data_IF_533766781960
#
_entry.id   IF_533766781960
#
_cell.length_a   1.000
_cell.length_b   1.000
_cell.length_c   1.000
_cell.angle_alpha   90.00
_cell.angle_beta   90.00
_cell.angle_gamma   90.00
#
_symmetry.space_group_name_H-M   'P 1'
#
loop_
_entity.id
_entity.type
_entity.pdbx_description
1 polymer ?
#
# COMPACT_ATOMS: atom_id res chain seq x y z
N UNK A 1 -44.21 -49.42 48.43
CA UNK A 1 -42.80 -48.36 47.87
C UNK A 1 -41.79 -48.89 47.71
N UNK A 2 -41.23 -49.17 46.85
CA UNK A 2 -39.36 -48.64 47.26
C UNK A 2 -39.60 -49.38 45.42
N UNK A 3 -38.68 -48.17 44.87
CA UNK A 3 -38.59 -48.16 43.90
C UNK A 3 -36.92 -48.32 43.09
N UNK A 4 -36.88 -50.02 42.66
CA UNK A 4 -35.25 -49.99 42.02
C UNK A 4 -34.85 -49.32 41.31
N UNK A 5 -33.72 -49.09 41.04
CA UNK A 5 -32.31 -48.68 40.17
C UNK A 5 -32.65 -48.66 38.79
N UNK A 6 -32.82 -47.32 38.21
CA UNK A 6 -32.44 -47.27 36.44
C UNK A 6 -31.33 -46.94 36.55
N UNK A 7 -30.65 -47.80 35.37
CA UNK A 7 -29.42 -47.73 35.04
C UNK A 7 -29.12 -46.58 33.91
N UNK A 8 -28.71 -45.41 34.49
CA UNK A 8 -28.53 -44.28 33.76
C UNK A 8 -27.08 -44.22 32.84
N UNK A 9 -26.66 -44.59 32.16
CA UNK A 9 -26.05 -44.22 31.16
C UNK A 9 -25.53 -42.83 31.17
N UNK A 10 -25.06 -42.85 31.43
CA UNK A 10 -23.94 -41.35 30.85
C UNK A 10 -22.94 -41.55 29.49
N UNK A 11 -23.78 -41.50 28.41
CA UNK A 11 -22.96 -41.18 27.71
C UNK A 11 -22.10 -39.92 27.23
N UNK A 12 -20.95 -39.93 27.76
CA UNK A 12 -20.11 -38.88 27.53
C UNK A 12 -19.44 -38.73 25.95
N UNK A 13 -20.47 -37.53 25.89
CA UNK A 13 -19.82 -36.92 24.75
C UNK A 13 -18.83 -35.92 25.06
N UNK A 14 -17.52 -36.43 25.07
CA UNK A 14 -16.47 -35.54 25.27
C UNK A 14 -15.92 -34.98 23.67
N UNK A 15 -14.96 -33.84 23.64
CA UNK A 15 -14.50 -33.24 22.47
C UNK A 15 -13.75 -34.25 21.58
N UNK A 16 -13.75 -34.00 20.40
CA UNK A 16 -13.18 -34.53 19.25
C UNK A 16 -11.76 -34.62 19.23
N UNK A 17 -11.58 -34.78 20.96
CA UNK A 17 -9.58 -34.79 21.14
C UNK A 17 -8.84 -36.10 20.23
N UNK A 18 -9.64 -37.29 20.57
CA UNK A 18 -8.96 -38.38 20.03
C UNK A 18 -8.60 -38.90 18.54
N UNK A 19 -9.96 -37.94 17.70
CA UNK A 19 -9.98 -38.02 16.48
C UNK A 19 -8.72 -37.12 15.94
N UNK A 20 -8.67 -35.74 16.65
CA UNK A 20 -7.64 -34.61 16.42
C UNK A 20 -6.58 -35.44 16.47
N UNK A 21 -6.43 -35.85 17.63
CA UNK A 21 -4.91 -36.76 17.85
C UNK A 21 -4.32 -37.03 16.57
N UNK A 22 -5.20 -38.22 16.57
CA UNK A 22 -4.58 -39.23 15.16
C UNK A 22 -4.48 -38.63 14.23
N UNK A 23 -5.38 -37.53 13.57
CA UNK A 23 -5.18 -36.80 12.38
C UNK A 23 -4.03 -35.91 12.60
N UNK A 24 -3.59 -35.14 13.32
CA UNK A 24 -2.14 -34.79 13.93
C UNK A 24 -1.28 -36.13 13.56
N UNK A 25 -1.10 -37.17 13.88
CA UNK A 25 -0.54 -37.86 14.17
C UNK A 25 0.09 -38.21 12.53
N UNK A 26 -0.96 -38.60 11.56
CA UNK A 26 -0.81 -38.63 10.28
C UNK A 26 -0.42 -37.51 9.76
N UNK A 27 -0.80 -36.28 9.88
CA UNK A 27 -0.08 -35.27 9.19
C UNK A 27 1.14 -35.04 9.45
N UNK A 28 2.01 -35.65 10.41
CA UNK A 28 3.28 -35.44 11.18
C UNK A 28 4.19 -36.46 10.27
N UNK A 29 3.52 -37.60 10.41
CA UNK A 29 3.85 -38.99 9.31
C UNK A 29 4.58 -38.75 8.07
N UNK A 30 3.18 -37.81 7.41
CA UNK A 30 3.19 -37.52 6.12
C UNK A 30 4.14 -36.09 5.63
N UNK A 31 4.32 -35.50 6.76
CA UNK A 31 5.19 -34.53 6.72
C UNK A 31 7.05 -34.90 6.53
N UNK A 32 6.95 -35.84 7.48
CA UNK A 32 8.63 -36.85 7.85
C UNK A 32 8.61 -37.47 6.84
N UNK A 33 7.58 -38.41 5.63
CA UNK A 33 8.44 -39.57 5.18
C UNK A 33 7.26 -38.99 3.62
N UNK A 34 7.66 -39.65 2.55
CA UNK A 34 7.47 -39.85 1.29
C UNK A 34 6.62 -41.17 1.16
N UNK A 35 6.29 -42.03 2.32
CA UNK A 35 5.99 -43.40 2.40
C UNK A 35 7.17 -44.26 1.93
N UNK A 36 8.07 -44.10 1.44
CA UNK A 36 9.45 -45.06 1.59
C UNK A 36 10.65 -44.26 2.23
N UNK A 37 11.05 -43.48 2.31
CA UNK A 37 12.43 -42.49 3.09
C UNK A 37 11.78 -41.34 3.53
N UNK A 38 12.48 -41.37 4.75
CA UNK A 38 12.51 -40.09 5.12
C UNK A 38 12.92 -38.79 4.54
N UNK A 39 12.00 -37.46 4.35
CA UNK A 39 12.42 -36.17 3.68
C UNK A 39 13.36 -35.26 4.09
N UNK A 40 14.19 -34.91 2.96
CA UNK A 40 15.29 -33.95 3.95
C UNK A 40 14.60 -32.63 4.37
N UNK A 41 15.55 -32.10 5.56
CA UNK A 41 14.77 -30.60 6.03
C UNK A 41 14.22 -30.10 5.81
N UNK A 42 15.12 -29.81 4.32
CA UNK A 42 14.12 -28.75 3.22
C UNK A 42 12.78 -28.72 3.15
N UNK A 43 12.43 -29.91 2.30
CA UNK A 43 11.37 -30.60 2.16
C UNK A 43 10.14 -29.93 3.14
N UNK A 44 10.61 -31.21 4.76
CA UNK A 44 9.51 -30.67 5.82
C UNK A 44 9.17 -29.71 5.91
N UNK A 45 10.09 -29.03 5.94
CA UNK A 45 10.06 -27.28 6.26
C UNK A 45 8.96 -26.47 5.44
N UNK A 46 8.91 -26.89 3.94
CA UNK A 46 8.09 -26.57 3.33
C UNK A 46 6.82 -27.33 3.05
N UNK A 47 6.43 -28.62 3.29
CA UNK A 47 5.17 -28.95 3.94
C UNK A 47 4.95 -28.24 5.15
N UNK A 48 5.35 -27.72 6.08
CA UNK A 48 5.40 -27.19 7.21
C UNK A 48 4.57 -25.83 6.82
N UNK A 49 5.08 -25.21 6.48
CA UNK A 49 4.97 -23.80 5.52
C UNK A 49 3.40 -23.87 5.26
N UNK A 50 3.26 -25.48 4.04
CA UNK A 50 1.94 -25.10 3.47
C UNK A 50 1.06 -25.32 4.46
N UNK A 51 1.20 -26.07 5.56
CA UNK A 51 0.96 -26.59 6.42
C UNK A 51 -0.18 -25.49 6.98
N UNK A 52 0.97 -24.24 7.78
CA UNK A 52 0.60 -23.29 8.68
C UNK A 52 -0.15 -22.21 7.67
N UNK A 53 0.12 -22.05 6.24
CA UNK A 53 -0.57 -21.01 5.19
C UNK A 53 -2.05 -21.78 5.16
N UNK A 54 -2.02 -22.83 5.26
CA UNK A 54 -3.85 -23.60 4.63
C UNK A 54 -4.38 -23.25 5.66
N UNK A 55 -3.99 -23.35 7.07
CA UNK A 55 -4.55 -23.13 8.67
C UNK A 55 -4.62 -21.98 8.66
N UNK A 56 -3.88 -20.91 8.05
CA UNK A 56 -3.86 -19.65 8.51
C UNK A 56 -5.18 -18.50 7.58
N UNK A 57 -5.23 -19.42 6.53
CA UNK A 57 -6.45 -19.38 5.43
C UNK A 57 -7.95 -19.90 5.29
N UNK A 58 -7.48 -20.52 6.58
CA UNK A 58 -8.77 -21.64 6.78
C UNK A 58 -9.51 -22.02 5.80
N UNK A 59 -8.20 -22.64 4.89
CA UNK A 59 -8.47 -23.50 3.49
C UNK A 59 -8.29 -25.08 4.10
N UNK A 60 -9.63 -25.97 3.48
CA UNK A 60 -9.49 -27.29 3.56
C UNK A 60 -9.05 -28.34 2.99
N UNK A 61 -8.04 -27.55 2.08
CA UNK A 61 -7.42 -28.58 1.46
C UNK A 61 -6.18 -27.69 1.05
N UNK A 62 -5.10 -28.28 1.06
CA UNK A 62 -3.22 -27.53 0.51
C UNK A 62 -3.73 -27.34 -1.24
N UNK A 63 -2.99 -26.28 -1.36
CA UNK A 63 -2.78 -25.87 -3.05
C UNK A 63 -1.54 -26.90 -3.25
N UNK A 64 -1.52 -27.51 -4.41
CA UNK A 64 -0.41 -28.14 -4.86
C UNK A 64 0.38 -26.99 -5.44
N UNK A 65 0.12 -25.73 -5.39
CA UNK A 65 1.41 -24.86 -5.51
C UNK A 65 1.90 -24.54 -4.20
N UNK A 66 3.41 -24.44 -4.35
CA UNK A 66 4.36 -24.11 -3.24
C UNK A 66 4.09 -22.77 -3.27
N UNK A 67 3.63 -21.92 -2.19
CA UNK A 67 3.47 -19.97 -1.87
C UNK A 67 4.79 -19.45 -2.62
N UNK A 68 4.99 -19.15 -3.70
CA UNK A 68 6.52 -18.31 -3.76
C UNK A 68 6.47 -17.53 -2.87
N UNK A 69 7.37 -17.16 -1.70
CA UNK A 69 7.88 -17.18 -0.46
C UNK A 69 8.88 -15.83 -0.94
N UNK A 70 8.93 -14.77 -0.01
CA UNK A 70 9.72 -13.67 -0.31
C UNK A 70 10.27 -13.36 1.20
N UNK A 71 12.01 -13.57 1.07
CA UNK A 71 12.19 -12.88 2.15
C UNK A 71 11.87 -13.96 3.80
N UNK A 72 11.30 -15.37 3.04
CA UNK A 72 11.05 -16.26 3.95
C UNK A 72 9.99 -16.24 5.14
N UNK A 73 9.04 -14.97 4.70
CA UNK A 73 8.26 -14.35 5.89
C UNK A 73 6.57 -14.11 4.84
N UNK A 74 6.86 -13.59 3.96
CA UNK A 74 5.66 -13.17 3.02
C UNK A 74 5.55 -14.07 2.01
N UNK A 75 4.08 -14.49 1.55
CA UNK A 75 3.42 -15.77 0.82
C UNK A 75 3.30 -14.20 -0.90
N UNK A 76 3.37 -14.38 -1.86
CA UNK A 76 2.45 -13.95 -2.61
C UNK A 76 1.09 -13.79 -2.75
N UNK A 77 0.21 -13.10 -2.54
CA UNK A 77 -1.23 -13.37 -2.76
C UNK A 77 -1.67 -13.16 -4.54
N UNK A 78 -1.00 -11.93 -4.72
CA UNK A 78 -1.33 -11.64 -6.17
C UNK A 78 -0.72 -10.59 -6.70
N UNK A 79 -0.17 -10.45 -7.71
CA UNK A 79 0.01 -9.50 -8.81
C UNK A 79 -0.88 -8.10 -8.75
N UNK A 80 -0.38 -7.19 -7.73
CA UNK A 80 -1.77 -6.16 -7.87
C UNK A 80 -1.55 -4.79 -8.81
N UNK A 81 -0.44 -5.00 -9.08
CA UNK A 81 -0.14 -3.91 -10.48
C UNK A 81 1.27 -4.64 -11.46
N UNK A 82 1.48 -4.04 -12.54
CA UNK A 82 2.49 -4.05 -13.21
C UNK A 82 2.74 -3.42 -14.63
N UNK A 83 3.60 -2.91 -14.93
CA UNK A 83 4.35 -1.80 -15.76
C UNK A 83 5.53 -1.94 -16.43
N UNK A 84 6.04 -1.25 -17.25
CA UNK A 84 7.53 -1.64 -17.75
C UNK A 84 8.11 -1.41 -16.30
N UNK A 85 8.39 -0.59 -15.52
CA UNK A 85 9.26 -0.48 -14.52
C UNK A 85 8.64 -0.53 -13.33
N UNK A 86 7.50 -1.38 -13.05
CA UNK A 86 7.21 -1.40 -11.23
C UNK A 86 6.60 -2.70 -11.55
N UNK A 87 6.78 -3.28 -10.58
CA UNK A 87 5.68 -4.64 -10.18
C UNK A 87 5.05 -4.03 -8.59
N UNK A 88 4.08 -4.24 -8.73
CA UNK A 88 3.37 -3.86 -7.08
C UNK A 88 3.02 -5.44 -6.81
N UNK A 89 3.15 -6.34 -5.78
CA UNK A 89 2.31 -7.68 -5.72
C UNK A 89 2.11 -7.05 -3.90
N UNK A 90 0.86 -7.57 -3.81
CA UNK A 90 -0.21 -8.10 -2.52
C UNK A 90 0.77 -9.21 -2.06
N UNK A 91 1.22 -9.11 -1.18
CA UNK A 91 1.51 -10.49 0.33
C UNK A 91 1.21 -10.02 1.37
N UNK A 92 1.37 -11.19 2.14
CA UNK A 92 0.74 -12.25 3.15
C UNK A 92 1.85 -12.25 4.37
N UNK A 93 2.04 -12.17 5.40
CA UNK A 93 2.91 -11.98 6.12
C UNK A 93 2.71 -13.47 6.96
N UNK A 94 3.25 -14.83 6.93
CA UNK A 94 3.17 -15.55 7.28
C UNK A 94 2.61 -16.00 8.32
N UNK A 95 3.17 -15.23 9.72
CA UNK A 95 2.88 -16.04 11.01
C UNK A 95 1.93 -14.91 11.44
N UNK A 96 1.90 -13.60 10.82
CA UNK A 96 0.69 -12.58 11.60
C UNK A 96 -0.53 -12.52 10.46
N UNK A 97 -0.80 -13.14 9.35
CA UNK A 97 -1.58 -13.16 8.39
C UNK A 97 -1.77 -11.77 7.84
N UNK A 98 -1.24 -10.87 8.28
CA UNK A 98 -1.58 -9.03 7.49
C UNK A 98 -0.89 -9.48 6.49
N UNK A 99 -1.78 -8.22 5.21
CA UNK A 99 -1.22 -7.59 3.89
C UNK A 99 -0.83 -6.58 3.62
N UNK A 100 0.57 -6.93 3.20
CA UNK A 100 1.26 -5.62 2.64
C UNK A 100 1.19 -6.05 1.64
N UNK A 101 1.83 -4.17 0.74
CA UNK A 101 2.43 -4.02 -0.74
C UNK A 101 3.81 -4.52 -0.80
N UNK A 102 4.06 -4.80 -1.94
CA UNK A 102 5.79 -4.91 -1.78
C UNK A 102 6.11 -4.16 -3.46
N UNK A 103 6.88 -3.24 -3.40
CA UNK A 103 7.02 -2.72 -4.89
C UNK A 103 8.21 -3.14 -5.02
N UNK A 104 8.64 -3.60 -6.44
CA UNK A 104 9.59 -3.86 -6.56
C UNK A 104 9.74 -3.17 -8.06
N UNK A 105 10.96 -3.39 -9.37
CA UNK A 105 10.99 -3.71 -10.92
C UNK A 105 10.49 -4.76 -11.12
N UNK A 106 10.23 -4.83 -12.51
CA UNK A 106 10.28 -6.44 -13.11
C UNK A 106 11.29 -7.25 -13.07
N UNK A 107 11.51 -8.69 -13.06
CA UNK A 107 12.58 -9.76 -13.12
C UNK A 107 13.48 -9.18 -14.31
N UNK A 108 12.95 -8.70 -15.42
CA UNK A 108 13.86 -8.49 -16.66
C UNK A 108 14.56 -7.50 -16.31
N UNK A 109 14.21 -6.10 -15.29
CA UNK A 109 15.11 -5.50 -15.26
C UNK A 109 15.95 -5.06 -13.74
N UNK A 110 16.04 -6.48 -13.74
CA UNK A 110 17.58 -6.84 -12.39
C UNK A 110 18.67 -6.05 -12.29
N UNK A 111 18.72 -5.70 -13.77
CA UNK A 111 20.24 -5.04 -14.15
C UNK A 111 20.40 -3.70 -14.28
N UNK A 112 18.94 -2.98 -14.58
CA UNK A 112 18.99 -1.92 -14.26
C UNK A 112 18.94 -0.99 -13.43
N UNK A 113 20.63 -0.56 -13.16
CA UNK A 113 21.05 0.26 -11.82
C UNK A 113 20.30 1.33 -11.76
N UNK A 114 19.91 1.97 -12.42
CA UNK A 114 19.00 3.68 -12.53
C UNK A 114 18.00 3.13 -11.94
N UNK A 115 16.70 2.43 -12.33
CA UNK A 115 15.49 2.04 -11.53
C UNK A 115 15.63 1.71 -10.43
N UNK A 116 17.07 0.46 -9.89
CA UNK A 116 17.10 -0.13 -8.74
C UNK A 116 17.70 1.18 -7.39
N UNK A 117 18.40 2.00 -8.16
CA UNK A 117 18.91 3.15 -7.51
C UNK A 117 17.42 3.95 -7.19
N UNK A 118 16.25 4.71 -8.30
CA UNK A 118 15.81 5.30 -7.63
C UNK A 118 14.82 4.45 -7.08
N UNK A 119 14.24 3.48 -6.53
CA UNK A 119 14.00 2.24 -5.86
C UNK A 119 14.03 2.64 -4.48
N UNK A 120 15.63 2.10 -3.80
CA UNK A 120 16.29 2.59 -2.91
C UNK A 120 16.45 3.95 -2.71
N UNK A 121 15.83 5.15 -3.15
CA UNK A 121 16.31 6.60 -2.96
C UNK A 121 14.58 6.58 -2.48
N UNK A 122 13.37 5.90 -3.25
CA UNK A 122 12.03 6.30 -2.78
C UNK A 122 12.21 5.29 -1.26
N UNK A 123 12.87 4.26 -1.30
CA UNK A 123 12.93 3.58 0.41
C UNK A 123 13.39 4.39 0.97
N UNK A 124 14.54 5.22 0.90
CA UNK A 124 15.02 5.99 2.11
C UNK A 124 14.40 7.39 2.64
N UNK A 125 13.72 8.06 1.41
CA UNK A 125 12.57 9.13 1.53
C UNK A 125 11.55 8.10 2.76
N UNK A 126 11.11 7.27 2.10
CA UNK A 126 9.71 6.30 2.80
C UNK A 126 10.40 5.97 4.52
N UNK A 127 10.95 5.96 4.52
CA UNK A 127 11.46 5.64 6.19
C UNK A 127 11.90 6.18 6.82
N UNK A 128 11.79 7.53 6.59
CA UNK A 128 12.18 8.82 7.49
C UNK A 128 10.57 9.48 7.68
N UNK A 129 10.24 9.16 6.65
CA UNK A 129 8.73 10.04 6.87
C UNK A 129 7.89 9.03 7.63
N UNK A 130 7.50 9.89 9.30
CA UNK A 130 6.44 9.21 9.69
C UNK A 130 5.61 10.05 10.12
N UNK A 131 4.16 10.09 9.82
CA UNK A 131 3.16 10.60 9.51
C UNK A 131 1.71 10.24 9.60
N UNK A 132 0.64 10.67 10.26
CA UNK A 132 -0.82 9.64 9.87
C UNK A 132 -1.18 9.70 8.51
N UNK A 133 -0.78 11.35 7.94
CA UNK A 133 -1.34 10.90 6.27
C UNK A 133 -0.27 10.96 4.82
N UNK A 134 0.79 9.94 5.78
CA UNK A 134 1.60 9.50 4.66
C UNK A 134 1.32 7.68 4.98
N UNK A 135 1.75 7.02 3.91
CA UNK A 135 2.35 5.52 3.90
C UNK A 135 3.18 5.57 4.20
N UNK A 136 3.41 4.95 5.04
CA UNK A 136 4.96 4.71 5.79
C UNK A 136 5.35 3.51 4.81
N UNK A 137 6.85 3.76 4.65
CA UNK A 137 7.80 2.59 4.20
C UNK A 137 8.49 1.67 5.75
N UNK A 138 7.56 -0.05 6.01
CA UNK A 138 7.83 -0.52 6.70
C UNK A 138 9.34 -1.13 6.55
N UNK A 139 9.46 -1.04 5.40
CA UNK A 139 11.37 -1.83 4.99
C UNK A 139 11.50 -2.03 3.67
N UNK A 140 12.74 -2.02 3.34
CA UNK A 140 13.47 -2.12 2.39
C UNK A 140 13.77 -3.71 2.40
N UNK A 141 13.07 -4.46 1.37
CA UNK A 141 13.56 -6.03 1.31
C UNK A 141 14.73 -6.62 0.71
N UNK A 142 15.98 -7.28 0.45
CA UNK A 142 16.30 -8.21 -0.60
C UNK A 142 15.71 -9.67 -1.02
N UNK A 143 15.38 -9.31 -2.06
CA UNK A 143 14.42 -10.24 -3.11
C UNK A 143 15.90 -11.61 -3.55
N UNK A 144 15.42 -12.61 -3.79
CA UNK A 144 15.92 -13.34 -3.85
C UNK A 144 17.25 -13.56 -4.62
N UNK A 145 16.33 -12.87 -6.27
CA UNK A 145 17.43 -12.36 -7.21
C UNK A 145 17.85 -11.03 -7.38
N UNK A 146 18.17 -10.09 -5.80
CA UNK A 146 18.92 -9.35 -5.57
C UNK A 146 18.66 -7.66 -6.09
N UNK A 147 17.13 -7.95 -6.58
CA UNK A 147 16.11 -6.45 -6.33
C UNK A 147 15.86 -5.99 -5.60
N UNK A 148 15.80 -4.38 -4.92
CA UNK A 148 15.07 -4.42 -4.03
C UNK A 148 13.83 -4.64 -3.77
N UNK A 149 13.06 -4.51 -2.69
CA UNK A 149 11.23 -4.49 -2.54
C UNK A 149 11.23 -4.10 -1.19
N UNK A 150 10.05 -2.73 -1.84
CA UNK A 150 9.96 -1.80 -1.29
C UNK A 150 8.90 -2.33 -0.46
N UNK A 151 8.75 -2.41 1.22
CA UNK A 151 7.29 -3.05 2.22
C UNK A 151 6.60 -2.14 2.51
N UNK A 152 5.61 -1.91 2.39
CA UNK A 152 4.46 -1.33 3.02
C UNK A 152 2.97 -1.64 3.26
N UNK A 153 2.46 -0.94 4.23
CA UNK A 153 0.78 -1.44 4.58
C UNK A 153 0.18 -1.58 3.29
N UNK A 154 -0.91 -2.82 3.46
CA UNK A 154 -1.83 -2.88 2.20
C UNK A 154 -3.16 -2.08 2.12
N UNK A 155 -3.35 -1.80 1.52
CA UNK A 155 -4.41 -0.29 1.08
C UNK A 155 -5.38 -1.25 0.17
N UNK A 156 -6.57 -2.04 0.44
CA UNK A 156 -7.92 -2.07 -0.56
C UNK A 156 -7.81 -1.04 -1.78
N UNK A 157 -7.94 0.34 -1.30
CA UNK A 157 -8.44 1.22 -2.23
C UNK A 157 -7.54 2.54 -2.41
N UNK A 158 -7.75 2.95 -3.66
CA UNK A 158 -7.04 4.02 -3.73
C UNK A 158 -8.59 5.06 -4.05
N UNK A 159 -8.22 6.99 -3.85
CA UNK A 159 -8.94 7.65 -4.13
C UNK A 159 -9.87 7.21 -5.70
N UNK A 160 -9.04 7.15 -6.64
CA UNK A 160 -9.88 7.41 -7.86
C UNK A 160 -10.20 5.64 -8.02
N UNK A 161 -10.28 4.94 -7.34
CA UNK A 161 -10.79 3.35 -7.21
C UNK A 161 -12.04 3.64 -6.77
N UNK A 162 -12.13 4.20 -5.44
CA UNK A 162 -13.51 4.42 -5.14
C UNK A 162 -14.35 5.46 -5.72
N UNK A 163 -13.64 7.12 -6.41
CA UNK A 163 -14.52 7.73 -6.93
C UNK A 163 -14.77 7.33 -8.45
N UNK A 164 -14.15 6.29 -8.97
CA UNK A 164 -15.13 5.62 -10.30
C UNK A 164 -15.81 4.78 -9.89
N UNK A 165 -16.45 4.38 -8.78
CA UNK A 165 -17.46 3.17 -8.03
C UNK A 165 -18.45 4.25 -7.63
N UNK A 166 -18.33 5.30 -6.68
CA UNK A 166 -19.06 6.49 -6.16
C UNK A 166 -19.32 7.54 -5.98
N UNK A 167 -19.76 8.61 -6.41
CA UNK A 167 -19.75 9.90 -5.99
C UNK A 167 -19.06 10.26 -4.75
N UNK A 168 -17.62 11.38 -4.73
CA UNK A 168 -17.34 11.79 -3.59
C UNK A 168 -18.33 12.99 -3.19
N UNK A 169 -18.48 13.33 -1.61
CA UNK A 169 -19.20 14.13 -1.46
C UNK A 169 -18.14 15.52 -0.93
N UNK A 170 -19.03 16.89 -0.94
CA UNK A 170 -18.11 17.69 -0.41
C UNK A 170 -17.69 17.62 0.70
N UNK A 171 -17.89 16.94 2.02
CA UNK A 171 -17.46 16.84 3.00
C UNK A 171 -16.30 15.92 3.03
N UNK A 172 -16.62 14.95 2.02
CA UNK A 172 -15.39 13.74 2.09
C UNK A 172 -14.38 14.03 1.09
N UNK A 173 -14.68 14.79 0.41
CA UNK A 173 -13.61 15.94 -0.37
C UNK A 173 -12.70 17.02 0.46
N UNK A 174 -13.17 17.43 1.14
CA UNK A 174 -12.30 18.25 2.27
C UNK A 174 -11.66 17.62 3.34
N UNK A 175 -12.78 16.49 3.92
CA UNK A 175 -11.66 15.84 4.66
C UNK A 175 -10.15 15.47 3.72
N UNK A 176 -10.33 14.95 2.91
CA UNK A 176 -9.11 14.16 2.01
C UNK A 176 -8.14 14.93 1.51
N UNK A 177 -8.32 16.74 1.36
CA UNK A 177 -8.10 17.88 0.98
C UNK A 177 -7.18 18.07 2.12
N UNK A 178 -7.85 18.39 3.53
CA UNK A 178 -7.22 18.87 4.57
C UNK A 178 -6.06 17.63 5.24
N UNK A 179 -6.07 16.37 4.97
CA UNK A 179 -5.24 15.12 5.11
C UNK A 179 -3.91 15.20 4.49
N UNK A 180 -4.66 15.30 2.89
CA UNK A 180 -2.76 15.28 2.08
C UNK A 180 -2.46 16.54 2.63
N UNK A 181 -2.77 17.71 2.85
CA UNK A 181 -2.04 19.06 2.72
C UNK A 181 -0.98 18.63 4.15
N UNK A 182 -1.87 18.29 5.23
CA UNK A 182 -0.82 17.96 6.54
C UNK A 182 0.22 16.82 6.27
N UNK A 183 -0.09 16.09 5.33
CA UNK A 183 0.85 14.65 4.87
C UNK A 183 1.93 15.98 4.48
N UNK A 184 1.95 16.31 3.02
CA UNK A 184 2.33 17.43 2.39
C UNK A 184 2.98 18.39 2.92
N UNK A 185 3.00 18.82 4.19
CA UNK A 185 3.39 19.86 4.94
C UNK A 185 4.48 19.01 5.82
N UNK A 186 4.17 18.21 5.89
CA UNK A 186 5.50 16.79 6.84
C UNK A 186 6.09 16.33 5.45
N UNK A 187 6.33 16.47 4.24
CA UNK A 187 6.96 16.27 3.66
C UNK A 187 7.89 17.14 3.35
N UNK A 188 7.33 18.70 2.81
CA UNK A 188 8.15 19.91 2.83
C UNK A 188 9.12 19.84 3.55
N UNK A 189 8.59 19.89 5.17
CA UNK A 189 9.57 20.23 6.22
C UNK A 189 10.49 18.97 5.93
N UNK A 190 10.87 18.38 5.98
CA UNK A 190 11.86 17.54 5.50
C UNK A 190 12.89 18.02 4.04
N UNK A 191 12.40 18.77 3.51
CA UNK A 191 12.68 19.43 2.55
C UNK A 191 12.45 18.87 0.82
N UNK A 192 11.55 17.68 1.03
CA UNK A 192 11.34 17.42 -0.24
C UNK A 192 9.78 18.23 -1.43
N UNK A 193 9.96 17.79 -2.45
CA UNK A 193 8.61 18.39 -2.75
C UNK A 193 7.77 16.62 -3.80
N UNK A 194 7.02 15.84 -3.20
CA UNK A 194 6.14 15.00 -3.29
C UNK A 194 5.94 14.66 -5.16
N UNK A 195 5.89 15.94 -6.05
CA UNK A 195 5.83 15.62 -7.12
C UNK A 195 4.85 14.83 -8.10
N UNK A 196 4.33 14.05 -7.54
CA UNK A 196 3.11 13.10 -8.11
C UNK A 196 1.46 12.87 -7.21
N UNK A 197 1.00 14.37 -6.96
CA UNK A 197 -0.03 14.61 -5.70
C UNK A 197 -1.61 13.94 -6.99
N UNK A 198 -2.14 12.94 -6.72
CA UNK A 198 -2.96 12.33 -7.91
C UNK A 198 -4.11 11.62 -6.78
N UNK A 199 -4.94 11.66 -7.23
CA UNK A 199 -6.16 10.56 -6.70
C UNK A 199 -5.44 8.55 -6.82
N UNK A 200 -4.49 8.44 -7.46
CA UNK A 200 -4.43 7.42 -7.33
C UNK A 200 -3.56 6.88 -6.13
N UNK A 201 -2.73 7.84 -5.84
CA UNK A 201 -1.47 7.89 -4.70
C UNK A 201 -2.28 7.96 -3.62
N UNK A 202 -3.33 8.77 -3.12
CA UNK A 202 -4.20 8.44 -1.96
C UNK A 202 -4.68 7.07 -1.88
N UNK A 203 -4.44 6.60 -0.60
CA UNK A 203 -4.71 5.52 -0.24
C UNK A 203 -5.68 4.90 0.88
N UNK A 204 -6.59 4.42 0.89
CA UNK A 204 -7.86 4.87 1.91
C UNK A 204 -7.98 2.96 2.56
N UNK A 205 -7.89 3.30 4.21
CA UNK A 205 -8.24 1.98 4.61
C UNK A 205 -9.58 1.71 4.98
N UNK A 206 -10.39 0.75 4.25
CA UNK A 206 -11.47 -0.37 4.19
C UNK A 206 -12.77 1.06 3.48
N UNK A 207 -11.74 2.08 2.57
CA UNK A 207 -12.80 3.19 2.14
C UNK A 207 -13.12 4.12 2.46
N UNK A 208 -12.76 4.36 4.08
CA UNK A 208 -12.64 5.32 4.48
C UNK A 208 -12.12 6.73 4.54
N UNK A 209 -13.01 7.80 4.05
CA UNK A 209 -11.91 9.07 4.07
C UNK A 209 -11.27 9.43 4.85
N UNK A 210 -11.60 9.31 6.02
CA UNK A 210 -10.47 9.70 7.23
C UNK A 210 -9.64 9.15 7.87
N UNK A 211 -9.12 8.11 7.35
CA UNK A 211 -8.10 7.41 7.11
C UNK A 211 -7.02 7.79 6.08
N UNK A 212 -7.45 8.39 4.79
CA UNK A 212 -6.76 9.01 3.66
C UNK A 212 -4.93 8.71 3.84
N UNK A 213 -4.08 8.73 2.82
CA UNK A 213 -3.02 8.04 3.14
C UNK A 213 -2.12 8.98 1.87
N UNK A 214 -0.96 9.97 1.96
CA UNK A 214 -0.47 10.01 0.47
C UNK A 214 0.87 9.29 0.37
N UNK A 215 0.51 8.05 -0.76
CA UNK A 215 1.67 7.12 -0.99
C UNK A 215 2.56 7.72 -2.27
N UNK A 216 3.60 6.90 -2.78
CA UNK A 216 4.28 6.62 -3.76
C UNK A 216 5.56 7.69 -3.36
N UNK A 217 6.76 7.73 -3.45
CA UNK A 217 7.48 8.63 -2.69
C UNK A 217 8.44 8.41 -4.03
N UNK A 218 8.30 7.58 -5.28
CA UNK A 218 9.23 7.34 -6.47
C UNK A 218 9.78 8.01 -7.50
N UNK A 219 9.06 9.22 -7.49
CA UNK A 219 9.46 10.63 -7.91
C UNK A 219 9.35 11.75 -7.13
N UNK A 220 9.70 12.15 -6.17
CA UNK A 220 9.46 13.27 -5.20
C UNK A 220 11.35 13.59 -5.33
N UNK A 221 10.93 14.42 -5.10
CA UNK A 221 12.68 15.65 -5.57
C UNK A 221 13.04 16.62 -3.74
N UNK A 222 13.98 16.34 -3.43
CA UNK A 222 14.47 17.47 -2.65
C UNK A 222 14.14 18.99 -3.56
N UNK A 223 13.55 19.77 -2.80
CA UNK A 223 13.64 21.21 -3.19
C UNK A 223 14.62 22.29 -3.21
N UNK A 224 14.53 22.17 -5.25
CA UNK A 224 15.39 22.64 -5.53
C UNK A 224 16.48 21.86 -6.94
N UNK A 225 15.80 20.87 -6.72
CA UNK A 225 16.34 19.57 -7.80
C UNK A 225 15.24 19.54 -9.00
N UNK A 226 15.82 18.92 -9.64
CA UNK A 226 15.02 18.81 -11.29
C UNK A 226 15.38 16.97 -11.35
N UNK A 227 14.08 16.51 -12.32
CA UNK A 227 13.97 15.31 -12.72
C UNK A 227 15.66 15.25 -13.47
N UNK A 228 15.72 15.68 -14.33
CA UNK A 228 17.08 15.41 -15.21
C UNK A 228 18.53 15.51 -14.60
N UNK A 229 18.21 15.99 -13.35
CA UNK A 229 19.37 15.68 -12.37
C UNK A 229 19.64 14.25 -12.03
N UNK A 230 19.08 13.54 -11.98
CA UNK A 230 18.38 12.14 -11.57
C UNK A 230 18.40 11.25 -12.58
N UNK A 231 18.69 11.92 -14.12
CA UNK A 231 18.70 11.24 -15.57
C UNK A 231 17.08 10.83 -15.35
N UNK A 232 16.20 11.05 -15.28
CA UNK A 232 14.44 11.13 -15.49
C UNK A 232 14.46 11.97 -16.88
N UNK A 233 13.49 11.36 -17.37
CA UNK A 233 12.87 12.04 -18.49
C UNK A 233 11.68 13.11 -17.55
N UNK A 234 11.12 13.82 -17.48
CA UNK A 234 9.54 14.14 -16.98
C UNK A 234 8.77 13.33 -16.43
N UNK A 235 8.59 13.19 -14.86
CA UNK A 235 8.16 12.05 -14.58
C UNK A 235 6.89 12.91 -13.61
N UNK A 236 5.49 12.91 -14.02
CA UNK A 236 4.68 13.17 -13.35
C UNK A 236 3.11 12.67 -14.03
N UNK A 237 2.03 12.93 -13.28
CA UNK A 237 1.35 12.98 -13.98
C UNK A 237 0.05 13.82 -14.64
N UNK A 238 0.48 14.39 -16.47
CA UNK A 238 0.11 15.54 -16.61
C UNK A 238 -1.03 16.54 -16.70
N UNK A 239 -2.65 15.77 -16.10
CA UNK A 239 -3.46 16.49 -15.51
C UNK A 239 -3.60 16.92 -13.98
N UNK A 240 -2.59 16.64 -13.40
CA UNK A 240 -2.17 17.14 -11.87
C UNK A 240 -1.24 18.08 -11.86
N UNK A 241 0.14 17.68 -12.85
CA UNK A 241 1.10 18.58 -12.08
C UNK A 241 1.28 19.99 -12.75
N UNK A 242 1.91 21.06 -12.11
CA UNK A 242 2.26 22.19 -12.09
C UNK A 242 2.33 22.57 -13.71
N UNK A 243 2.31 23.76 -13.97
CA UNK A 243 2.48 23.84 -15.47
C UNK A 243 4.05 24.13 -15.74
N UNK A 244 4.72 24.66 -14.58
CA UNK A 244 6.28 24.85 -14.77
C UNK A 244 6.88 24.17 -14.58
N UNK A 245 6.24 22.83 -13.96
CA UNK A 245 7.15 21.36 -13.97
C UNK A 245 7.31 20.62 -15.39
N UNK A 246 6.23 20.97 -16.28
CA UNK A 246 6.80 20.09 -17.74
C UNK A 246 7.36 21.03 -18.52
N UNK A 247 8.13 22.56 -17.85
CA UNK A 247 8.83 23.12 -18.13
C UNK A 247 10.31 22.46 -17.85
N UNK A 248 10.43 21.77 -17.02
CA UNK A 248 11.86 21.08 -16.38
C UNK A 248 11.97 22.39 -15.04
N UNK A 249 11.11 22.87 -14.54
CA UNK A 249 11.50 23.71 -13.00
C UNK A 249 12.07 23.28 -12.05
N UNK A 250 12.64 23.38 -11.15
CA UNK A 250 13.11 23.26 -10.01
C UNK A 250 12.05 22.61 -9.17
N UNK A 251 12.01 21.42 -8.53
CA UNK A 251 10.85 21.31 -7.42
C UNK A 251 11.03 22.28 -6.47
N UNK A 252 9.62 22.58 -6.41
CA UNK A 252 9.01 23.30 -5.24
C UNK A 252 7.24 23.29 -4.80
N UNK A 253 7.34 23.56 -3.33
CA UNK A 253 6.41 23.17 -2.69
C UNK A 253 5.08 23.80 -3.24
N UNK A 254 4.82 24.69 -3.47
CA UNK A 254 3.89 25.31 -4.33
C UNK A 254 3.03 24.47 -5.45
N UNK A 255 4.38 23.71 -6.17
CA UNK A 255 3.61 22.38 -7.51
C UNK A 255 2.83 21.83 -6.97
N UNK A 256 3.34 21.04 -5.78
CA UNK A 256 2.24 19.97 -4.81
C UNK A 256 0.86 21.07 -4.59
N UNK A 257 0.78 21.85 -3.95
CA UNK A 257 -0.38 22.70 -4.16
C UNK A 257 -1.52 23.14 -4.96
N UNK A 258 -0.24 23.37 -5.97
CA UNK A 258 -1.54 23.25 -7.60
C UNK A 258 -2.13 21.94 -7.54
N UNK A 259 -1.32 21.22 -7.26
CA UNK A 259 -1.65 19.28 -7.82
C UNK A 259 -3.06 19.19 -6.90
N UNK A 260 -3.13 19.84 -5.60
CA UNK A 260 -4.11 19.89 -4.47
C UNK A 260 -5.22 20.37 -5.31
N UNK A 261 -5.14 21.95 -5.82
CA UNK A 261 -6.33 22.17 -6.27
C UNK A 261 -6.83 21.85 -7.63
N UNK A 262 -6.11 21.18 -7.94
CA UNK A 262 -6.27 20.05 -9.63
C UNK A 262 -7.44 18.95 -8.95
N UNK A 263 -6.97 17.89 -8.20
CA UNK A 263 -7.71 17.41 -7.32
C UNK A 263 -9.10 17.87 -7.09
N UNK A 264 -8.89 18.91 -5.75
CA UNK A 264 -10.16 19.81 -5.77
C UNK A 264 -11.30 20.10 -7.24
N UNK A 265 -10.74 20.66 -7.70
CA UNK A 265 -11.64 20.63 -9.23
C UNK A 265 -11.95 19.36 -9.67
N UNK A 266 -11.25 18.02 -9.87
CA UNK A 266 -11.62 17.32 -9.97
C UNK A 266 -12.78 16.58 -8.91
N UNK A 267 -12.81 16.73 -7.89
CA UNK A 267 -13.48 15.97 -6.79
C UNK A 267 -14.80 17.00 -6.88
N UNK A 268 -14.96 18.02 -6.97
CA UNK A 268 -16.16 18.91 -6.87
C UNK A 268 -17.14 18.89 -8.45
N UNK A 269 -16.73 18.47 -9.41
CA UNK A 269 -17.53 18.70 -10.79
C UNK A 269 -18.60 17.46 -10.67
N UNK A 270 -18.81 17.04 -9.87
CA UNK A 270 -19.65 16.09 -9.03
C UNK A 270 -21.07 16.79 -8.10
N UNK A 271 -21.04 17.89 -7.45
CA UNK A 271 -21.70 17.73 -6.43
C UNK A 271 -22.57 19.33 -6.37
N UNK A 272 -23.43 19.51 -5.54
CA UNK A 272 -24.18 20.39 -5.23
C UNK A 272 -23.60 21.90 -5.12
N UNK A 273 -24.85 23.13 -4.97
CA UNK A 273 -24.18 24.23 -5.11
C UNK A 273 -23.32 25.17 -3.96
N UNK A 274 -23.65 24.81 -2.60
CA UNK A 274 -22.96 25.55 -1.70
C UNK A 274 -21.54 25.39 -1.10
N UNK A 275 -21.34 24.13 -0.82
CA UNK A 275 -19.73 23.49 -0.37
C UNK A 275 -18.83 23.66 -1.75
N UNK A 276 -19.49 23.34 -2.80
CA UNK A 276 -19.05 23.48 -4.06
C UNK A 276 -18.08 24.98 -4.08
N UNK A 277 -19.15 25.96 -4.25
CA UNK A 277 -18.48 27.38 -3.94
C UNK A 277 -17.02 27.68 -3.11
N UNK A 278 -17.10 27.24 -2.48
CA UNK A 278 -16.03 27.31 -1.33
C UNK A 278 -14.47 26.32 -1.95
N UNK A 279 -15.37 24.96 -1.97
CA UNK A 279 -13.88 24.42 -2.58
C UNK A 279 -13.68 24.60 -4.29
N UNK A 280 -14.28 25.62 -5.32
CA UNK A 280 -14.10 25.98 -6.38
C UNK A 280 -13.24 27.48 -6.22
N UNK A 281 -13.38 28.01 -4.78
CA UNK A 281 -12.69 29.48 -4.81
C UNK A 281 -11.33 28.75 -4.16
N UNK A 282 -11.37 27.56 -2.91
CA UNK A 282 -9.81 27.05 -2.87
C UNK A 282 -9.11 26.32 -3.49
N UNK A 283 -9.93 25.70 -4.55
CA UNK A 283 -9.13 24.77 -5.93
C UNK A 283 -8.55 26.33 -6.95
N UNK A 284 -9.18 27.40 -7.18
CA UNK A 284 -9.01 28.64 -8.28
C UNK A 284 -7.67 29.08 -7.09
N UNK A 285 -7.16 29.40 -6.24
CA UNK A 285 -6.60 29.92 -5.07
C UNK A 285 -4.90 29.06 -5.39
N UNK A 286 -5.67 27.71 -5.14
CA UNK A 286 -4.34 26.76 -5.54
C UNK A 286 -3.67 26.94 -6.96
N UNK A 287 -4.92 26.82 -7.84
CA UNK A 287 -4.18 26.33 -9.28
C UNK A 287 -4.45 27.71 -9.92
N UNK A 288 -3.73 29.05 -9.41
CA UNK A 288 -3.47 30.18 -10.39
C UNK A 288 -2.19 29.73 -11.36
N UNK A 289 -1.63 30.76 -12.40
CA UNK A 289 -0.94 30.34 -13.47
C UNK A 289 -0.09 30.52 -13.29
N UNK A 290 0.21 31.86 -12.17
CA UNK A 290 1.20 32.17 -11.42
C UNK A 290 1.66 32.01 -10.20
N UNK A 291 2.81 30.84 -9.69
CA UNK A 291 2.70 30.53 -8.41
C UNK A 291 3.40 30.96 -7.67
N UNK A 292 3.78 32.49 -7.88
CA UNK A 292 4.18 33.71 -6.59
C UNK A 292 2.47 33.85 -5.74
N UNK A 293 1.34 33.93 -6.60
CA UNK A 293 -0.19 33.78 -6.34
C UNK A 293 -0.84 33.00 -5.72
N UNK A 294 -0.06 31.38 -5.68
CA UNK A 294 -0.46 30.47 -4.65
C UNK A 294 -0.36 30.46 -3.57
N UNK A 295 -1.22 30.01 -2.47
CA UNK A 295 -0.28 29.64 -1.45
C UNK A 295 0.98 28.80 -1.46
N UNK A 296 1.52 29.27 -0.81
CA UNK A 296 3.27 29.23 -0.49
C UNK A 296 3.99 27.78 0.05
N UNK A 297 2.83 27.55 1.02
CA UNK A 297 2.83 26.13 1.72
C UNK A 297 1.62 25.43 2.20
N UNK A 298 1.74 23.97 2.47
CA UNK A 298 0.59 23.56 2.57
C UNK A 298 -0.04 24.11 3.96
N UNK A 299 0.39 24.57 4.98
CA UNK A 299 -0.28 25.33 5.68
C UNK A 299 -1.15 26.71 5.28
N UNK A 300 -0.57 27.41 5.07
CA UNK A 300 -0.94 28.11 4.02
C UNK A 300 -2.71 28.25 3.17
N UNK A 301 -1.89 27.26 2.50
CA UNK A 301 -3.58 26.43 1.75
C UNK A 301 -4.32 25.44 2.50
N UNK A 302 -4.15 25.01 3.40
CA UNK A 302 -4.91 24.64 5.12
C UNK A 302 -6.38 25.46 5.22
N UNK A 303 -5.47 26.77 5.45
CA UNK A 303 -6.31 28.04 6.08
C UNK A 303 -7.55 28.20 5.14
N UNK A 304 -7.50 28.21 3.40
CA UNK A 304 -8.49 28.19 3.29
C UNK A 304 -9.33 27.17 3.00
N UNK A 305 -9.81 26.17 3.91
CA UNK A 305 -10.69 25.21 3.57
C UNK A 305 -11.35 25.29 4.49
#
# INVERSE_FOLDING_TARGET
METGLNKGKQSGDGPAYPQVAERFSDLWQTIRHDGTRERPAEEQKDLIDQVRNALDRQISHFSDAKPDWIADSFALERIAYESENTLLLQVRHRDLGSLHALKTTPPALRNDAALLQRLREEAQLGLTLRHPCLVETSALLRLADGRPGLLQPWFSQSLASLASQRPVTAPQAITILRRLLEGLSAIHARGYVHCDVTPANILLEDGDFETGRLGDFGIALEIGQKHADRGMSFAASCEFAAPERMRDATAKPDQDIFSVGRLARRLFATNEMRTTQRLADFADACCHDEPASRPQSAMEALQLL
#
